data_IF_612979094485
#
_entry.id   IF_612979094485
#
_cell.length_a   1.000
_cell.length_b   1.000
_cell.length_c   1.000
_cell.angle_alpha   90.00
_cell.angle_beta   90.00
_cell.angle_gamma   90.00
#
_symmetry.space_group_name_H-M   'P 1'
#
loop_
_entity.id
_entity.type
_entity.pdbx_description
1 polymer ?
#
# COMPACT_ATOMS: atom_id res chain seq x y z
N UNK A 1 -4.38 -2.09 -18.74
CA UNK A 1 -3.87 -2.61 -19.72
C UNK A 1 -2.82 -3.77 -19.62
N UNK A 2 -2.25 -4.38 -20.17
CA UNK A 2 -1.41 -5.81 -20.31
C UNK A 2 -1.62 -7.04 -19.23
N UNK A 3 -2.95 -6.93 -19.26
CA UNK A 3 -3.99 -8.47 -18.70
C UNK A 3 -5.37 -7.52 -18.40
N UNK A 4 -5.85 -9.00 -19.20
CA UNK A 4 -7.44 -8.59 -18.40
C UNK A 4 -7.73 -8.17 -17.28
N UNK A 5 -9.34 -7.32 -16.86
CA UNK A 5 -9.52 -6.71 -16.04
C UNK A 5 -9.01 -7.57 -14.33
N UNK A 6 -8.74 -7.19 -13.63
CA UNK A 6 -8.18 -7.87 -12.42
C UNK A 6 -8.80 -7.72 -11.33
N UNK A 7 -9.86 -8.33 -10.53
CA UNK A 7 -10.51 -8.22 -9.82
C UNK A 7 -10.23 -8.11 -8.40
N UNK A 8 -10.63 -7.59 -7.08
CA UNK A 8 -9.70 -8.00 -5.87
C UNK A 8 -9.94 -9.23 -5.34
N UNK A 9 -10.80 -10.05 -5.95
CA UNK A 9 -11.28 -11.47 -5.68
C UNK A 9 -9.80 -12.58 -6.50
N UNK A 10 -9.12 -12.08 -7.63
CA UNK A 10 -8.30 -12.73 -8.43
C UNK A 10 -6.81 -12.37 -7.53
N UNK A 11 -6.61 -11.32 -6.76
CA UNK A 11 -5.24 -11.21 -6.33
C UNK A 11 -5.72 -11.75 -4.46
N UNK A 12 -6.71 -12.44 -4.31
CA UNK A 12 -6.56 -13.28 -3.19
C UNK A 12 -5.70 -14.31 -2.79
N UNK A 13 -5.14 -14.91 -2.10
CA UNK A 13 -3.66 -15.81 -2.04
C UNK A 13 -2.64 -15.08 -2.61
N UNK A 14 -2.33 -13.62 -2.80
CA UNK A 14 -1.20 -13.25 -3.20
C UNK A 14 -0.70 -11.91 -2.71
N UNK A 15 0.59 -12.08 -2.20
CA UNK A 15 0.96 -10.55 -1.72
C UNK A 15 0.79 -9.63 -3.21
N UNK A 16 0.47 -8.62 -2.78
CA UNK A 16 0.00 -6.85 -3.44
C UNK A 16 0.55 -6.09 -3.14
N UNK A 17 1.62 -5.07 -4.40
CA UNK A 17 2.34 -4.39 -4.50
C UNK A 17 1.40 -3.44 -5.36
N UNK A 18 0.85 -2.16 -4.88
CA UNK A 18 0.23 -1.29 -5.80
C UNK A 18 1.47 -0.43 -5.76
N UNK A 19 1.26 0.01 -6.59
CA UNK A 19 2.27 1.69 -7.17
C UNK A 19 1.38 2.73 -8.08
N UNK A 20 1.05 4.12 -7.47
CA UNK A 20 0.44 4.99 -8.02
C UNK A 20 1.86 5.54 -9.30
N UNK A 21 1.63 5.90 -10.47
CA UNK A 21 2.04 6.38 -11.55
C UNK A 21 1.43 7.48 -12.39
N UNK A 22 2.03 8.08 -13.03
CA UNK A 22 1.76 9.31 -13.73
C UNK A 22 3.00 8.96 -15.27
N UNK A 23 2.47 10.32 -16.14
CA UNK A 23 3.63 10.64 -17.65
C UNK A 23 5.22 10.28 -16.69
N UNK A 24 5.84 9.96 -18.25
CA UNK A 24 7.39 10.08 -17.81
C UNK A 24 7.98 11.15 -17.51
N UNK A 25 7.31 12.42 -17.58
CA UNK A 25 7.77 13.86 -16.75
C UNK A 25 8.05 13.33 -15.67
N UNK A 26 7.58 12.57 -14.70
CA UNK A 26 7.37 12.17 -13.10
C UNK A 26 8.74 11.71 -12.98
N UNK A 27 10.10 12.42 -12.06
CA UNK A 27 11.01 11.75 -12.00
C UNK A 27 10.83 10.85 -10.91
N UNK A 28 10.41 10.89 -10.13
CA UNK A 28 9.99 10.05 -9.19
C UNK A 28 9.69 8.45 -9.49
N UNK A 29 8.45 8.47 -10.52
CA UNK A 29 8.33 7.45 -11.48
C UNK A 29 9.70 6.90 -12.69
N UNK A 30 10.11 7.93 -12.82
CA UNK A 30 11.02 7.03 -13.48
C UNK A 30 11.99 6.47 -12.79
N UNK A 31 12.36 7.02 -11.67
CA UNK A 31 13.52 6.37 -10.95
C UNK A 31 13.22 5.33 -10.31
N UNK A 32 11.63 5.08 -9.48
CA UNK A 32 11.21 3.61 -9.31
C UNK A 32 11.30 2.47 -10.32
N UNK A 33 10.75 3.22 -11.65
CA UNK A 33 10.24 2.17 -12.84
C UNK A 33 11.17 0.68 -12.21
N UNK A 34 12.28 0.80 -12.32
CA UNK A 34 13.43 -0.23 -12.91
C UNK A 34 13.35 -0.94 -11.19
N UNK A 35 13.20 -0.52 -9.60
CA UNK A 35 12.93 -1.55 -9.04
C UNK A 35 11.20 -2.30 -9.04
N UNK A 36 10.41 -1.72 -9.66
CA UNK A 36 9.12 -2.41 -9.71
C UNK A 36 9.36 -3.84 -10.21
N UNK A 37 10.07 -3.35 -11.83
CA UNK A 37 10.02 -4.36 -12.76
C UNK A 37 11.58 -5.63 -12.24
N UNK A 38 12.17 -4.88 -11.18
CA UNK A 38 13.13 -6.28 -10.34
C UNK A 38 11.96 -6.96 -9.74
N UNK A 39 11.14 -6.59 -8.69
CA UNK A 39 10.35 -7.31 -7.97
C UNK A 39 9.41 -8.02 -8.25
N UNK A 40 8.58 -7.03 -9.85
CA UNK A 40 7.71 -8.12 -10.37
C UNK A 40 8.63 -9.55 -11.05
N UNK A 41 9.74 -9.23 -11.49
CA UNK A 41 10.13 -10.37 -12.22
C UNK A 41 11.06 -11.19 -11.11
N UNK A 42 11.24 -10.81 -9.57
CA UNK A 42 12.15 -11.90 -9.15
C UNK A 42 10.56 -12.27 -8.17
N UNK A 43 9.46 -11.83 -8.04
CA UNK A 43 8.42 -12.52 -6.71
C UNK A 43 7.64 -13.31 -7.51
N UNK A 44 7.22 -12.69 -8.86
CA UNK A 44 5.71 -12.69 -9.31
C UNK A 44 5.59 -14.67 -9.26
N UNK A 45 6.58 -15.27 -9.48
CA UNK A 45 6.58 -16.96 -9.43
C UNK A 45 6.23 -17.25 -8.06
N UNK A 46 6.72 -16.78 -6.87
CA UNK A 46 7.13 -16.53 -5.35
C UNK A 46 5.24 -16.36 -4.95
N UNK A 47 4.28 -16.00 -5.98
CA UNK A 47 2.97 -15.16 -4.98
C UNK A 47 3.23 -13.50 -4.72
N UNK A 48 3.76 -12.95 -5.35
CA UNK A 48 3.59 -11.63 -5.52
C UNK A 48 3.07 -10.85 -7.06
N UNK A 49 2.12 -9.79 -6.51
CA UNK A 49 1.53 -9.47 -8.04
C UNK A 49 2.10 -7.79 -8.13
N UNK A 50 2.49 -7.32 -9.08
CA UNK A 50 2.67 -5.99 -9.01
C UNK A 50 1.91 -5.09 -9.74
N UNK A 51 0.97 -4.20 -9.22
CA UNK A 51 -0.18 -3.29 -9.83
C UNK A 51 0.12 -1.74 -10.21
N UNK A 52 0.38 -1.56 -11.19
CA UNK A 52 0.58 -0.18 -11.38
C UNK A 52 -1.04 0.66 -11.54
N UNK A 53 -1.37 1.57 -10.84
CA UNK A 53 -2.30 2.88 -10.88
C UNK A 53 -1.77 3.31 -11.50
N UNK A 54 -2.46 3.81 -13.17
CA UNK A 54 -1.77 5.18 -13.91
C UNK A 54 -3.02 6.10 -13.62
N UNK A 55 -2.52 7.70 -12.67
CA UNK A 55 -3.32 8.86 -12.20
C UNK A 55 -3.14 9.79 -13.51
N UNK A 56 -3.83 10.73 -14.34
CA UNK A 56 -3.63 11.55 -15.39
C UNK A 56 -3.59 12.89 -14.84
N UNK A 57 -2.34 13.27 -14.86
CA UNK A 57 -1.66 14.91 -14.51
C UNK A 57 -1.63 15.77 -15.82
N UNK A 58 -2.25 15.19 -17.26
CA UNK A 58 -1.98 16.24 -17.93
C UNK A 58 -3.51 17.15 -17.78
N UNK A 59 -3.50 18.17 -18.24
CA UNK A 59 -4.69 18.83 -18.68
C UNK A 59 -5.22 18.40 -20.56
N UNK A 60 -4.52 18.22 -21.14
CA UNK A 60 -4.75 17.10 -21.93
C UNK A 60 -5.96 16.00 -22.08
N UNK A 61 -6.49 15.47 -23.11
CA UNK A 61 -7.45 14.63 -22.76
C UNK A 61 -6.79 13.42 -22.67
N UNK A 62 -7.11 12.54 -21.71
CA UNK A 62 -6.54 10.80 -21.35
C UNK A 62 -6.75 10.10 -22.74
N UNK A 63 -5.50 9.88 -23.46
CA UNK A 63 -5.18 8.71 -24.37
C UNK A 63 -4.58 7.34 -23.75
N UNK A 64 -5.55 6.48 -24.00
CA UNK A 64 -4.87 4.82 -23.65
C UNK A 64 -4.12 4.71 -24.07
N UNK A 65 -3.59 4.95 -25.36
CA UNK A 65 -2.54 4.74 -26.15
C UNK A 65 -1.41 5.01 -25.47
N UNK A 66 -1.37 6.31 -25.38
CA UNK A 66 -0.44 6.95 -24.68
C UNK A 66 -0.20 6.20 -23.63
N UNK A 67 -1.13 6.13 -22.36
CA UNK A 67 -0.58 5.04 -21.04
C UNK A 67 -0.12 3.87 -21.67
N UNK A 68 -0.17 3.40 -22.71
CA UNK A 68 0.33 1.91 -22.71
C UNK A 68 1.48 2.31 -23.52
N UNK A 69 2.02 3.41 -24.21
CA UNK A 69 3.14 4.14 -24.55
C UNK A 69 4.26 4.43 -23.04
N UNK A 70 3.71 5.31 -22.60
CA UNK A 70 4.37 5.05 -20.94
C UNK A 70 4.57 4.03 -20.56
N UNK A 71 4.04 3.24 -20.32
CA UNK A 71 4.33 1.70 -19.63
C UNK A 71 5.60 1.36 -20.23
N UNK A 72 5.28 1.18 -21.84
CA UNK A 72 6.31 0.03 -22.38
C UNK A 72 7.52 0.67 -22.21
N UNK A 73 7.85 2.49 -22.20
CA UNK A 73 8.65 2.71 -21.39
C UNK A 73 9.40 2.82 -20.30
N UNK A 74 8.50 2.67 -19.33
CA UNK A 74 8.60 2.29 -17.91
C UNK A 74 9.39 0.61 -17.95
N UNK A 75 9.10 -0.04 -19.15
CA UNK A 75 9.29 -1.54 -19.04
C UNK A 75 8.34 -2.51 -18.26
N UNK A 76 7.08 -1.90 -17.82
CA UNK A 76 6.11 -2.45 -17.37
C UNK A 76 5.42 -3.69 -17.78
N UNK A 77 5.59 -5.00 -17.30
CA UNK A 77 5.44 -6.02 -17.89
C UNK A 77 3.91 -6.36 -16.60
N UNK A 78 3.76 -5.74 -15.98
CA UNK A 78 2.67 -6.24 -14.95
C UNK A 78 1.72 -5.66 -14.86
N UNK A 79 0.60 -5.77 -14.37
CA UNK A 79 -1.13 -5.28 -14.82
C UNK A 79 -1.11 -3.59 -14.58
N UNK A 80 -1.17 -2.72 -15.58
CA UNK A 80 -2.00 -1.74 -15.11
C UNK A 80 -3.18 -1.17 -14.86
N UNK A 81 -3.98 -0.62 -13.79
CA UNK A 81 -5.14 0.08 -14.11
C UNK A 81 -5.24 1.40 -14.32
N UNK A 82 -5.42 2.18 -14.98
CA UNK A 82 -6.09 3.76 -15.22
C UNK A 82 -7.34 4.11 -14.55
N UNK A 83 -6.48 5.33 -13.39
CA UNK A 83 -7.55 5.73 -12.81
C UNK A 83 -7.60 7.66 -12.95
N UNK A 84 -8.30 7.42 -13.74
CA UNK A 84 -8.34 9.30 -14.40
C UNK A 84 -8.59 10.44 -13.63
N UNK A 85 -9.95 10.02 -13.22
CA UNK A 85 -10.01 10.74 -12.21
C UNK A 85 -9.70 10.60 -10.40
N UNK A 86 -8.95 10.08 -10.65
CA UNK A 86 -7.95 9.96 -9.12
C UNK A 86 -8.64 9.33 -8.09
N UNK A 87 -9.91 8.49 -8.20
CA UNK A 87 -10.98 8.11 -7.30
C UNK A 87 -10.20 7.53 -6.70
N UNK A 88 -9.65 6.26 -7.12
CA UNK A 88 -8.55 5.01 -6.02
C UNK A 88 -7.99 6.00 -5.03
N UNK A 89 -6.83 7.11 -6.08
CA UNK A 89 -5.94 7.50 -5.22
C UNK A 89 -6.40 8.34 -3.90
N UNK A 90 -7.25 9.01 -3.92
CA UNK A 90 -7.98 10.21 -3.40
C UNK A 90 -8.65 9.37 -2.28
N UNK A 91 -9.19 8.24 -2.37
CA UNK A 91 -9.85 7.54 -1.02
C UNK A 91 -8.75 7.07 -0.33
N UNK A 92 -7.99 6.46 -1.24
CA UNK A 92 -6.94 5.44 -0.52
C UNK A 92 -5.76 6.06 0.30
N UNK A 93 -5.42 7.30 -0.05
CA UNK A 93 -4.10 8.57 -0.09
C UNK A 93 -4.82 9.78 0.19
N UNK A 94 -4.93 10.95 -0.51
CA UNK A 94 -5.17 11.90 -0.13
C UNK A 94 -6.13 12.37 0.45
N UNK A 95 -7.17 11.70 0.26
CA UNK A 95 -8.48 12.29 1.37
C UNK A 95 -8.18 11.75 2.64
N UNK A 96 -7.12 11.11 3.30
CA UNK A 96 -6.65 10.47 4.60
C UNK A 96 -5.72 11.41 5.35
N UNK A 97 -5.29 12.55 5.01
CA UNK A 97 -4.52 13.76 5.57
C UNK A 97 -3.24 14.67 4.78
N UNK A 98 -2.36 15.28 5.00
CA UNK A 98 -1.57 16.24 4.11
C UNK A 98 -0.41 15.27 3.64
N UNK A 99 -0.28 15.29 1.85
CA UNK A 99 0.47 14.02 1.16
C UNK A 99 1.51 15.03 0.55
N UNK A 100 2.76 15.01 0.34
CA UNK A 100 3.84 15.36 -0.56
C UNK A 100 3.92 14.83 -1.30
N UNK A 101 3.31 13.53 -1.95
CA UNK A 101 3.47 13.06 -3.18
C UNK A 101 1.90 12.09 -3.27
N UNK A 102 1.80 11.68 -5.13
CA UNK A 102 0.75 11.16 -5.28
C UNK A 102 1.49 9.76 -6.04
N UNK A 103 2.70 9.62 -6.12
CA UNK A 103 2.99 8.06 -6.28
C UNK A 103 3.65 6.98 -4.99
N UNK A 104 2.59 7.23 -4.25
CA UNK A 104 2.27 5.99 -2.83
C UNK A 104 2.76 4.71 -3.29
N UNK A 105 2.69 3.58 -2.67
CA UNK A 105 2.77 1.86 -2.68
C UNK A 105 2.56 1.89 -1.44
N UNK A 106 1.53 0.85 -1.72
CA UNK A 106 0.90 0.23 -0.97
C UNK A 106 1.40 -1.51 -1.11
N UNK A 107 1.67 -1.99 0.01
CA UNK A 107 1.78 -3.75 0.01
C UNK A 107 0.68 -4.48 1.10
N UNK A 108 -0.13 -5.24 0.17
CA UNK A 108 -0.26 -5.94 1.39
C UNK A 108 -0.50 -7.25 0.88
N UNK A 109 -0.98 -8.12 2.32
CA UNK A 109 -0.84 -9.14 2.32
C UNK A 109 -1.48 -10.42 1.52
N UNK A 110 -1.53 -11.84 1.93
CA UNK A 110 -2.65 -12.64 1.29
C UNK A 110 -4.31 -12.28 1.30
N UNK A 111 -4.54 -11.72 2.33
CA UNK A 111 -5.74 -11.60 2.88
C UNK A 111 -6.12 -10.16 2.32
N UNK A 112 -5.23 -9.39 1.56
CA UNK A 112 -5.71 -7.68 0.79
C UNK A 112 -5.69 -6.63 2.28
N UNK A 113 -4.91 -7.53 3.54
CA UNK A 113 -4.92 -6.20 4.32
C UNK A 113 -3.60 -5.28 3.88
N UNK A 114 -3.54 -4.12 3.98
CA UNK A 114 -1.98 -3.29 4.29
C UNK A 114 -1.42 -3.35 5.19
N UNK A 115 0.12 -4.07 4.98
CA UNK A 115 1.06 -4.30 5.62
C UNK A 115 2.65 -3.25 6.18
N UNK A 116 2.48 -2.56 4.57
CA UNK A 116 3.30 -1.46 4.56
C UNK A 116 2.70 -0.44 3.46
N UNK A 117 3.02 0.82 3.70
CA UNK A 117 2.91 1.52 3.07
C UNK A 117 4.40 2.74 2.59
N UNK A 118 4.79 3.04 1.75
CA UNK A 118 6.08 4.08 0.81
C UNK A 118 4.83 5.12 0.84
N UNK A 119 5.32 6.46 1.45
CA UNK A 119 4.20 7.66 1.26
C UNK A 119 4.21 8.01 0.00
N UNK A 120 5.29 7.32 -1.06
CA UNK A 120 5.38 8.18 -2.37
C UNK A 120 6.62 9.10 -2.39
N UNK A 121 7.34 9.93 -3.89
CA UNK A 121 8.72 9.70 -4.08
C UNK A 121 8.93 8.73 -4.72
N UNK A 122 10.63 8.73 -4.41
CA UNK A 122 11.20 7.25 -5.09
C UNK A 122 11.52 6.07 -4.26
N UNK A 123 11.82 5.16 -4.62
CA UNK A 123 12.68 4.26 -3.90
C UNK A 123 13.71 3.42 -5.06
N UNK A 124 14.70 3.65 -4.98
CA UNK A 124 16.01 3.23 -5.76
C UNK A 124 16.79 2.05 -5.21
N UNK A 125 17.50 1.26 -5.90
CA UNK A 125 18.28 -0.02 -5.45
C UNK A 125 19.40 0.49 -5.14
N UNK A 126 19.52 0.03 -3.76
CA UNK A 126 20.89 0.60 -2.85
C UNK A 126 20.57 1.81 -1.91
N UNK A 127 18.98 2.33 -2.06
CA UNK A 127 18.51 3.25 -1.25
C UNK A 127 17.84 2.29 0.08
N UNK A 128 17.52 3.18 1.41
CA UNK A 128 17.00 2.72 2.59
C UNK A 128 15.57 1.76 2.02
N UNK A 129 14.62 3.17 1.07
CA UNK A 129 13.18 2.94 0.92
C UNK A 129 13.36 1.40 0.57
N UNK A 130 14.10 1.31 -0.59
CA UNK A 130 14.21 0.40 -1.38
C UNK A 130 14.41 -1.17 -0.77
N UNK A 131 14.89 -0.97 0.12
CA UNK A 131 15.37 -2.53 1.24
C UNK A 131 14.56 -2.51 2.30
N UNK A 132 13.94 -1.51 2.44
CA UNK A 132 12.75 -1.76 3.76
C UNK A 132 11.49 -2.30 3.15
N UNK A 133 11.30 -2.22 1.62
CA UNK A 133 10.40 -2.36 0.96
C UNK A 133 10.35 -3.87 0.47
N UNK A 134 11.50 -4.53 -0.08
CA UNK A 134 12.34 -5.45 -0.35
C UNK A 134 11.90 -6.25 0.78
N UNK A 135 13.02 -6.36 1.80
CA UNK A 135 12.68 -6.66 3.34
C UNK A 135 10.83 -7.21 3.49
N UNK A 136 10.10 -6.57 3.46
CA UNK A 136 8.73 -6.40 3.51
C UNK A 136 8.03 -7.78 2.51
N UNK A 137 8.57 -7.47 1.50
CA UNK A 137 7.73 -8.06 0.45
C UNK A 137 8.19 -9.83 0.86
N UNK A 138 9.94 -9.86 1.13
CA UNK A 138 10.17 -10.82 1.88
C UNK A 138 10.17 -11.94 2.65
N UNK A 139 9.04 -11.01 4.27
CA UNK A 139 8.57 -11.17 5.22
C UNK A 139 7.07 -11.83 4.62
N UNK A 140 6.38 -11.19 3.57
CA UNK A 140 4.72 -11.70 3.71
C UNK A 140 4.94 -12.60 2.58
N UNK A 141 5.87 -13.09 2.06
CA UNK A 141 6.16 -14.47 1.12
C UNK A 141 6.32 -15.13 1.72
N UNK A 142 7.10 -15.32 2.93
CA UNK A 142 7.56 -16.13 3.60
C UNK A 142 6.54 -16.53 5.14
N UNK A 143 5.38 -16.10 4.71
CA UNK A 143 4.51 -16.25 5.64
C UNK A 143 4.16 -16.22 7.40
N UNK A 144 5.69 -15.25 7.56
CA UNK A 144 5.61 -14.76 8.74
C UNK A 144 4.91 -13.43 9.61
N UNK A 145 3.91 -13.28 8.64
CA UNK A 145 2.91 -11.99 9.11
C UNK A 145 1.75 -12.41 9.57
N UNK A 146 1.59 -13.41 9.65
CA UNK A 146 0.49 -14.03 10.66
C UNK A 146 0.21 -14.00 11.87
N UNK A 147 1.22 -14.04 12.42
CA UNK A 147 1.63 -14.45 14.08
C UNK A 147 1.97 -13.13 15.09
N UNK A 148 2.47 -12.07 14.33
CA UNK A 148 2.82 -10.86 15.47
C UNK A 148 1.82 -9.31 15.87
N UNK A 149 0.55 -9.97 15.19
CA UNK A 149 0.11 -8.74 15.24
C UNK A 149 -1.69 -9.43 16.01
N UNK A 150 -1.55 -10.42 16.43
CA UNK A 150 -2.76 -10.87 17.66
C UNK A 150 -2.56 -10.05 18.59
N UNK A 151 -3.39 -8.84 19.25
CA UNK A 151 -3.10 -8.29 20.45
C UNK A 151 -3.51 -9.51 21.49
N UNK A 152 -2.45 -9.20 22.47
CA UNK A 152 -2.32 -10.01 24.07
C UNK A 152 -3.35 -10.48 24.43
N UNK A 153 -4.33 -11.28 24.32
CA UNK A 153 -5.80 -11.90 25.01
C UNK A 153 -5.08 -11.44 26.38
N UNK A 154 -3.97 -11.63 27.13
CA UNK A 154 -3.56 -11.59 28.88
C UNK A 154 -4.32 -9.65 28.68
N UNK A 155 -3.06 -8.96 28.06
CA UNK A 155 -3.18 -7.59 28.29
C UNK A 155 -4.71 -6.63 28.08
N UNK A 156 -5.11 -7.32 26.65
CA UNK A 156 -6.52 -6.65 26.81
C UNK A 156 -7.53 -7.19 28.01
N UNK A 157 -7.75 -7.99 28.34
CA UNK A 157 -8.10 -8.90 29.61
C UNK A 157 -8.03 -7.78 31.07
N UNK A 158 -6.44 -7.58 31.60
CA UNK A 158 -5.92 -6.34 32.22
C UNK A 158 -6.19 -5.25 32.20
N UNK A 159 -6.28 -4.57 30.88
CA UNK A 159 -6.39 -3.39 30.53
C UNK A 159 -7.79 -3.07 30.74
N UNK A 160 -8.62 -4.14 30.51
CA UNK A 160 -10.14 -3.89 30.77
C UNK A 160 -10.70 -3.83 32.39
N UNK A 161 -10.15 -5.11 32.64
CA UNK A 161 -9.89 -4.98 34.92
C UNK A 161 -9.62 -3.42 35.30
N UNK A 162 -8.68 -2.77 34.98
CA UNK A 162 -7.57 -1.85 34.73
C UNK A 162 -8.89 -0.60 35.17
N UNK A 163 -9.48 -0.79 33.81
CA UNK A 163 -10.59 0.52 33.71
C UNK A 163 -11.96 -0.04 34.46
N UNK A 164 -12.34 -1.02 34.16
CA UNK A 164 -13.34 -1.45 35.49
C UNK A 164 -13.54 -1.02 36.90
N UNK A 165 -12.18 -1.26 37.54
CA UNK A 165 -11.93 -0.98 38.63
C UNK A 165 -11.59 0.27 39.14
N UNK A 166 -11.27 1.20 38.26
CA UNK A 166 -11.21 2.86 38.20
C UNK A 166 -12.53 3.69 37.81
N UNK A 167 -13.36 2.91 37.06
CA UNK A 167 -15.09 3.64 36.92
C UNK A 167 -15.24 3.26 37.81
N UNK A 168 -14.95 1.65 39.01
CA UNK A 168 -15.92 1.71 40.27
C UNK A 168 -15.07 2.73 41.43
N UNK A 169 -14.13 3.19 41.45
CA UNK A 169 -13.21 3.97 42.86
C UNK A 169 -13.78 5.48 42.25
N UNK A 170 -13.97 5.98 41.14
CA UNK A 170 -14.96 7.36 40.58
C UNK A 170 -16.01 7.18 41.30
N UNK A 171 -16.79 6.40 41.28
CA UNK A 171 -18.44 6.55 42.02
C UNK A 171 -18.50 6.26 43.48
N UNK A 172 -17.42 6.58 43.98
CA UNK A 172 -17.10 6.01 46.02
C UNK A 172 -17.01 7.51 46.38
N UNK A 173 -16.96 8.36 45.59
CA UNK A 173 -16.12 9.59 45.96
C UNK A 173 -17.01 10.99 46.19
N UNK A 174 -18.58 10.86 46.72
CA UNK A 174 -19.21 12.04 46.39
C UNK A 174 -20.34 11.69 47.63
N UNK A 175 -20.07 12.02 48.87
CA UNK A 175 -21.26 11.69 49.77
C UNK A 175 -20.53 12.70 51.18
N UNK A 176 -21.25 13.62 51.61
CA UNK A 176 -21.48 14.45 52.90
C UNK A 176 -20.87 16.01 52.30
N UNK A 177 -21.52 17.40 53.19
CA UNK A 177 -22.45 17.27 53.56
C UNK A 177 -22.69 18.68 53.38
N UNK A 178 -24.56 18.93 53.67
CA UNK A 178 -25.07 20.63 53.87
C UNK A 178 -24.18 21.66 53.84
#
# INVERSE_FOLDING_TARGET
LNSEPVSLQDLRGKVVLVRWWTAPSCPYCKATAPALNEFYREYRKRGLEVIGFYHHKSDEPLRVEEVKKYARQFGFKFPVAIDPEWRTLKRWWLDTGDRDFTSVSFLLDRKGVIRFVHPGGQYVKGEKAYAELKAKIEELLAGKSDEKTKPDSRKLKQDAAIRLARTAAGQAGYKKDE
#
